data_IF_186023931367
#
_entry.id   IF_186023931367
#
_cell.length_a   1.000
_cell.length_b   1.000
_cell.length_c   1.000
_cell.angle_alpha   90.00
_cell.angle_beta   90.00
_cell.angle_gamma   90.00
#
_symmetry.space_group_name_H-M   'P 1'
#
loop_
_entity.id
_entity.type
_entity.pdbx_description
1 polymer ?
#
# COMPACT_ATOMS: atom_id res chain seq x y z
N UNK A 1 -13.03 3.14 14.16
CA UNK A 1 -11.64 3.36 12.73
C UNK A 1 -11.17 2.42 12.84
N UNK A 2 -11.51 1.99 11.46
CA UNK A 2 -10.27 0.79 11.03
C UNK A 2 -8.93 1.28 11.36
N UNK A 3 -7.97 0.76 12.23
CA UNK A 3 -7.03 1.24 12.03
C UNK A 3 -5.83 0.10 10.87
N UNK A 4 -5.24 1.33 10.01
CA UNK A 4 -4.30 1.22 8.79
C UNK A 4 -3.61 -0.19 8.84
N UNK A 5 -4.18 -1.14 7.92
CA UNK A 5 -3.68 -2.77 8.44
C UNK A 5 -3.80 -3.04 6.71
N UNK A 6 -2.86 -4.13 6.19
CA UNK A 6 -3.03 -4.94 5.16
C UNK A 6 -4.31 -4.63 4.55
N UNK A 7 -4.86 -5.50 5.07
CA UNK A 7 -6.50 -5.50 4.85
C UNK A 7 -7.16 -4.24 3.85
N UNK A 8 -7.52 -3.36 4.86
CA UNK A 8 -7.60 -2.01 4.55
C UNK A 8 -6.76 -1.42 2.89
N UNK A 9 -5.23 -2.33 3.00
CA UNK A 9 -5.02 -1.67 1.67
C UNK A 9 -5.90 -2.43 0.71
N UNK A 10 -5.88 -3.49 1.03
CA UNK A 10 -6.31 -4.81 0.12
C UNK A 10 -7.65 -4.33 -0.12
N UNK A 11 -8.60 -3.70 0.50
CA UNK A 11 -9.94 -3.56 -0.05
C UNK A 11 -10.16 -2.04 -0.63
N UNK A 12 -8.60 -1.31 -0.26
CA UNK A 12 -8.78 -0.09 -1.42
C UNK A 12 -8.40 -0.52 -2.51
N UNK A 13 -7.26 -1.30 -2.88
CA UNK A 13 -6.91 -2.00 -4.14
C UNK A 13 -8.03 -2.36 -5.31
N UNK A 14 -8.85 -3.27 -4.59
CA UNK A 14 -9.78 -3.77 -5.30
C UNK A 14 -11.00 -2.87 -5.38
N UNK A 15 -11.41 -1.80 -4.45
CA UNK A 15 -12.25 -1.09 -4.72
C UNK A 15 -11.65 0.10 -5.61
N UNK A 16 -10.40 0.12 -5.70
CA UNK A 16 -9.97 0.92 -7.05
C UNK A 16 -9.82 0.67 -8.47
N UNK A 17 -9.44 -0.75 -8.31
CA UNK A 17 -10.13 -1.53 -9.62
C UNK A 17 -11.05 -2.01 -9.93
N UNK A 18 -12.31 -2.13 -9.16
CA UNK A 18 -13.42 -1.90 -9.91
C UNK A 18 -14.22 -0.67 -10.29
N UNK A 19 -13.69 0.86 -9.05
CA UNK A 19 -13.90 1.81 -9.67
C UNK A 19 -14.02 2.34 -10.91
N UNK A 20 -12.27 1.96 -11.17
CA UNK A 20 -11.94 2.30 -12.38
C UNK A 20 -12.08 1.57 -13.39
N UNK A 21 -12.60 0.11 -12.99
CA UNK A 21 -12.32 -1.06 -14.57
C UNK A 21 -11.39 -1.16 -14.99
N UNK A 22 -10.00 -1.13 -13.91
CA UNK A 22 -8.78 -1.45 -14.51
C UNK A 22 -8.53 -2.79 -14.32
N UNK A 23 -7.47 -3.13 -15.12
CA UNK A 23 -6.54 -4.71 -14.96
C UNK A 23 -5.95 -4.39 -13.02
N UNK A 24 -5.66 -3.90 -13.04
CA UNK A 24 -4.71 -3.51 -11.63
C UNK A 24 -5.26 -2.12 -11.14
N UNK A 25 -5.62 -2.45 -9.60
CA UNK A 25 -5.56 -1.49 -8.44
C UNK A 25 -4.53 -1.39 -7.49
N UNK A 26 -4.54 -0.61 -7.03
CA UNK A 26 -3.12 -0.23 -6.11
C UNK A 26 -3.74 0.64 -4.74
N UNK A 27 -3.71 0.06 -3.44
CA UNK A 27 -4.19 0.59 -2.50
C UNK A 27 -3.01 0.98 -1.35
N UNK A 28 -3.03 1.94 -0.92
CA UNK A 28 -1.80 2.55 -0.24
C UNK A 28 -2.37 3.36 1.02
N UNK A 29 -1.97 2.88 2.40
CA UNK A 29 -2.55 3.20 3.44
C UNK A 29 -1.60 3.14 4.83
N UNK A 30 -1.69 3.86 6.02
CA UNK A 30 -1.33 3.68 6.98
C UNK A 30 0.06 4.65 6.79
N UNK A 31 -0.02 5.77 6.02
CA UNK A 31 1.10 6.33 5.80
C UNK A 31 1.36 7.62 7.27
N UNK A 32 2.39 7.19 7.89
CA UNK A 32 1.76 7.17 9.13
C UNK A 32 2.67 8.47 9.98
N UNK A 33 2.49 9.66 9.84
CA UNK A 33 3.30 11.07 9.85
C UNK A 33 3.15 11.56 11.14
N UNK A 34 2.50 11.22 12.04
CA UNK A 34 2.13 11.06 13.06
C UNK A 34 1.22 10.50 13.95
N UNK A 35 1.91 9.56 15.37
CA UNK A 35 1.93 8.39 15.63
C UNK A 35 0.60 8.64 16.45
N UNK A 36 -0.64 7.82 16.46
CA UNK A 36 -1.72 7.57 17.24
C UNK A 36 -1.83 6.24 17.80
N UNK A 37 -2.17 6.40 19.01
CA UNK A 37 -2.78 4.77 19.18
C UNK A 37 -3.48 3.95 18.30
N UNK A 38 -4.10 4.37 17.49
CA UNK A 38 -4.67 3.33 16.31
C UNK A 38 -3.67 3.25 14.80
N UNK A 39 -2.81 3.87 15.10
CA UNK A 39 -2.16 4.46 13.55
C UNK A 39 -0.82 2.98 13.16
N UNK A 40 -0.19 3.06 14.53
CA UNK A 40 1.15 2.14 14.93
C UNK A 40 1.99 3.29 14.56
N UNK A 41 3.44 2.37 14.28
CA UNK A 41 4.42 3.37 13.88
C UNK A 41 4.54 4.43 13.14
N UNK A 42 5.39 5.64 13.30
CA UNK A 42 5.55 6.65 12.40
C UNK A 42 6.30 5.68 11.13
N UNK A 43 6.00 6.46 10.08
CA UNK A 43 6.53 5.67 8.56
C UNK A 43 6.23 3.98 8.46
N UNK A 44 5.67 3.41 8.92
CA UNK A 44 4.88 2.44 8.54
C UNK A 44 3.59 2.97 7.37
N UNK A 45 3.96 1.96 6.39
CA UNK A 45 2.76 2.26 5.16
C UNK A 45 2.62 0.75 5.06
N UNK A 46 1.27 0.18 4.57
CA UNK A 46 0.65 -1.15 3.93
C UNK A 46 0.18 -0.29 2.58
N UNK A 47 0.63 -1.15 1.67
CA UNK A 47 0.41 -1.80 0.23
C UNK A 47 -0.41 -2.48 -0.17
N UNK A 48 -1.13 -2.68 -1.29
CA UNK A 48 -1.48 -3.43 -1.69
C UNK A 48 -2.23 -3.12 -3.27
N UNK A 49 -2.12 -4.91 -4.16
CA UNK A 49 -2.48 -4.49 -5.36
C UNK A 49 -3.30 -5.66 -5.75
N UNK A 50 -4.65 -5.32 -6.59
CA UNK A 50 -5.25 -6.26 -6.94
C UNK A 50 -4.75 -6.22 -8.41
N UNK A 51 -4.44 -7.73 -8.98
CA UNK A 51 -4.54 -7.74 -10.06
C UNK A 51 -5.36 -8.91 -10.82
N UNK A 52 -6.13 -8.76 -11.44
CA UNK A 52 -7.31 -9.45 -11.64
C UNK A 52 -8.02 -9.88 -10.66
N UNK A 53 -8.34 -11.57 -10.46
CA UNK A 53 -8.61 -11.88 -9.30
C UNK A 53 -7.47 -12.25 -7.99
N UNK A 54 -6.40 -11.83 -8.09
CA UNK A 54 -5.64 -11.96 -6.98
C UNK A 54 -5.57 -10.52 -6.45
N UNK A 55 -5.00 -10.55 -4.99
CA UNK A 55 -5.03 -9.33 -4.10
C UNK A 55 -3.79 -9.89 -3.57
N UNK A 56 -2.37 -9.17 -3.87
CA UNK A 56 -1.35 -9.32 -3.17
C UNK A 56 -1.55 -8.12 -1.86
N UNK A 57 -0.12 -8.21 -0.63
CA UNK A 57 0.24 -6.90 -0.02
C UNK A 57 1.03 -7.01 0.48
N UNK A 58 1.93 -5.53 1.02
CA UNK A 58 3.54 -5.56 1.45
C UNK A 58 3.20 -4.74 2.28
N UNK A 59 4.37 -4.60 3.25
CA UNK A 59 4.04 -3.59 4.14
C UNK A 59 5.65 -3.20 4.06
N UNK A 60 5.90 -1.58 4.95
CA UNK A 60 6.98 -1.04 4.45
C UNK A 60 7.19 -0.01 6.00
N UNK A 61 8.52 -0.14 6.22
CA UNK A 61 8.76 0.89 7.23
C UNK A 61 9.84 1.68 6.57
N UNK A 62 9.46 3.59 6.56
CA UNK A 62 10.04 3.92 6.09
C UNK A 62 10.90 5.37 6.63
N UNK A 63 12.11 5.40 6.56
CA UNK A 63 12.91 6.60 7.72
C UNK A 63 12.29 7.67 8.00
N UNK A 64 11.96 8.37 8.92
CA UNK A 64 11.39 9.40 10.09
C UNK A 64 11.62 10.54 8.99
N UNK A 65 12.56 10.55 8.08
CA UNK A 65 12.58 12.01 7.34
C UNK A 65 10.71 12.41 6.42
N UNK A 66 10.19 12.70 7.51
CA UNK A 66 8.98 13.49 7.65
C UNK A 66 8.16 13.66 5.87
N UNK A 67 9.16 14.44 5.35
CA UNK A 67 8.85 14.94 3.89
C UNK A 67 8.81 14.40 3.09
N UNK A 68 9.44 12.90 3.06
CA UNK A 68 9.77 11.84 1.64
C UNK A 68 8.84 10.91 2.50
N UNK A 69 8.49 10.62 3.15
CA UNK A 69 7.34 9.45 3.56
C UNK A 69 6.16 8.93 2.42
N UNK A 70 5.90 9.86 1.55
CA UNK A 70 4.42 9.60 0.85
C UNK A 70 5.49 9.12 -0.76
N UNK A 71 6.64 10.10 -0.80
CA UNK A 71 7.25 9.85 -2.34
C UNK A 71 7.89 8.16 -2.12
N UNK A 72 8.55 7.66 -1.07
CA UNK A 72 9.08 6.55 -0.38
C UNK A 72 8.28 5.51 -0.88
N UNK A 73 7.46 5.54 -0.10
CA UNK A 73 6.02 4.78 -0.15
C UNK A 73 5.58 4.32 -1.59
N UNK A 74 5.38 5.40 -2.22
CA UNK A 74 4.86 5.24 -3.95
C UNK A 74 6.02 4.89 -4.54
N UNK A 75 6.89 4.76 -4.63
CA UNK A 75 8.37 4.48 -4.99
C UNK A 75 8.20 2.82 -4.86
N UNK A 76 8.55 2.43 -3.71
CA UNK A 76 8.46 1.09 -3.31
C UNK A 76 6.91 0.11 -3.57
N UNK A 77 5.89 1.01 -3.60
CA UNK A 77 4.57 0.15 -4.27
C UNK A 77 4.98 0.08 -5.68
N UNK A 78 5.50 0.83 -6.43
CA UNK A 78 5.62 0.87 -8.31
C UNK A 78 6.73 -0.30 -7.98
N UNK A 79 7.98 -0.15 -7.51
CA UNK A 79 8.91 -1.91 -7.18
C UNK A 79 7.91 -2.63 -7.38
N UNK A 80 7.59 -2.98 -5.83
CA UNK A 80 6.85 -4.04 -5.93
C UNK A 80 5.64 -4.71 -6.52
N UNK A 81 4.72 -3.72 -7.03
CA UNK A 81 3.89 -4.12 -8.53
C UNK A 81 5.01 -4.63 -9.64
N UNK A 82 6.14 -3.97 -10.09
CA UNK A 82 6.68 -5.10 -11.38
C UNK A 82 6.85 -6.32 -10.60
N UNK A 83 7.38 -6.43 -9.49
CA UNK A 83 7.38 -7.77 -8.90
C UNK A 83 6.19 -8.43 -9.17
N UNK A 84 4.99 -8.02 -8.79
CA UNK A 84 4.03 -9.01 -8.87
C UNK A 84 2.94 -8.99 -10.01
N UNK A 85 3.34 -8.61 -10.97
CA UNK A 85 3.66 -8.03 -12.32
C UNK A 85 4.40 -9.16 -13.20
N UNK A 86 5.58 -9.50 -12.71
CA UNK A 86 6.49 -10.20 -13.42
C UNK A 86 7.03 -11.30 -12.31
N UNK A 87 6.08 -12.03 -11.70
CA UNK A 87 6.66 -12.99 -10.80
C UNK A 87 7.92 -14.34 -10.88
N UNK A 88 8.66 -14.01 -12.41
CA UNK A 88 9.65 -14.50 -13.16
C UNK A 88 10.61 -14.04 -12.12
N UNK A 89 11.27 -14.30 -11.05
CA UNK A 89 12.60 -13.72 -10.88
C UNK A 89 12.60 -15.36 -9.80
#
# INVERSE_FOLDING_TARGET
WNSPTSASAGALAMAAQNFFESHVGVGITGLVVEPTEASGPVGTAHMAFAVGDLVASRSGNYPNQRLRIRSRAVTHALLELIAVLNPTG
#
